data_IF_956854570637
#
_entry.id   IF_956854570637
#
_cell.length_a   1.000
_cell.length_b   1.000
_cell.length_c   1.000
_cell.angle_alpha   90.00
_cell.angle_beta   90.00
_cell.angle_gamma   90.00
#
_symmetry.space_group_name_H-M   'P 1'
#
loop_
_entity.id
_entity.type
_entity.pdbx_description
1 polymer ?
#
# COMPACT_ATOMS: atom_id res chain seq x y z
N UNK A 1 12.25 -40.86 5.81
CA UNK A 1 12.29 -39.73 7.11
C UNK A 1 10.86 -39.05 6.46
N UNK A 2 10.29 -38.55 7.46
CA UNK A 2 9.41 -37.60 8.33
C UNK A 2 9.88 -36.42 8.26
N UNK A 3 10.15 -35.78 7.52
CA UNK A 3 9.95 -34.04 7.52
C UNK A 3 9.45 -33.86 9.03
N UNK A 4 9.86 -33.76 10.22
CA UNK A 4 9.37 -32.83 11.66
C UNK A 4 9.02 -31.45 10.72
N UNK A 5 7.45 -31.40 11.10
CA UNK A 5 6.39 -30.02 11.38
C UNK A 5 7.31 -28.47 11.78
N UNK A 6 8.02 -28.39 11.01
CA UNK A 6 8.78 -26.82 11.61
C UNK A 6 7.37 -25.51 12.28
N UNK A 7 7.74 -25.90 13.15
CA UNK A 7 6.68 -24.56 13.36
C UNK A 7 7.23 -23.45 13.49
N UNK A 8 6.95 -23.58 11.83
CA UNK A 8 7.44 -22.24 11.27
C UNK A 8 6.26 -21.02 11.63
N UNK A 9 6.02 -19.57 12.75
CA UNK A 9 5.11 -19.00 12.93
C UNK A 9 5.28 -18.42 11.33
N UNK A 10 3.90 -18.53 10.37
CA UNK A 10 3.31 -17.55 9.42
C UNK A 10 2.33 -16.96 10.37
N UNK A 11 2.61 -15.39 9.66
CA UNK A 11 1.90 -14.43 9.65
C UNK A 11 0.72 -14.57 9.27
N UNK A 12 -0.81 -14.32 9.87
CA UNK A 12 -1.55 -14.14 9.14
C UNK A 12 -2.01 -14.13 7.58
N UNK A 13 -2.69 -14.76 7.08
CA UNK A 13 -2.91 -14.61 5.43
C UNK A 13 -2.94 -13.42 5.11
N UNK A 14 -3.95 -12.36 5.78
CA UNK A 14 -4.34 -10.67 5.30
C UNK A 14 -3.24 -9.99 5.64
N UNK A 15 -2.48 -10.45 6.72
CA UNK A 15 -1.40 -9.37 7.16
C UNK A 15 -0.14 -9.73 6.24
N UNK A 16 -0.31 -11.14 5.58
CA UNK A 16 0.85 -11.19 4.77
C UNK A 16 0.60 -10.76 3.24
N UNK A 17 -1.23 -10.71 2.94
CA UNK A 17 -1.27 -10.05 1.51
C UNK A 17 -1.14 -8.15 1.88
N UNK A 18 -1.76 -7.93 2.51
CA UNK A 18 -1.06 -6.48 3.07
C UNK A 18 0.47 -5.85 3.31
N UNK A 19 1.25 -7.15 3.14
CA UNK A 19 2.36 -6.81 3.53
C UNK A 19 2.80 -5.85 5.14
N UNK A 20 1.85 -6.36 6.00
CA UNK A 20 2.45 -5.26 7.24
C UNK A 20 3.44 -6.01 8.06
N UNK A 21 3.58 -7.31 8.16
CA UNK A 21 4.87 -8.10 7.80
C UNK A 21 5.81 -7.88 8.04
N UNK A 22 6.09 -6.83 6.90
CA UNK A 22 7.60 -6.21 6.21
C UNK A 22 7.83 -4.90 6.30
N UNK A 23 8.26 -4.64 6.98
CA UNK A 23 8.63 -2.76 6.89
C UNK A 23 8.91 -2.03 6.52
N UNK A 24 9.53 -1.97 4.77
CA UNK A 24 10.20 -2.04 3.87
C UNK A 24 8.99 -1.34 2.76
N UNK A 25 7.99 -1.87 2.59
CA UNK A 25 7.10 -1.12 1.67
C UNK A 25 6.22 -0.02 1.60
N UNK A 26 6.27 0.04 3.05
CA UNK A 26 5.36 0.79 3.82
C UNK A 26 6.43 2.23 4.59
N UNK A 27 7.52 1.98 5.03
CA UNK A 27 8.61 3.06 5.37
C UNK A 27 8.86 3.87 4.25
N UNK A 28 9.03 3.21 3.04
CA UNK A 28 9.55 3.84 1.59
C UNK A 28 8.44 4.75 1.22
N UNK A 29 7.33 4.67 2.00
CA UNK A 29 5.85 5.87 1.95
C UNK A 29 5.92 6.50 2.67
N UNK A 30 6.08 5.93 4.17
CA UNK A 30 5.90 7.03 5.12
C UNK A 30 7.05 7.93 5.37
N UNK A 31 8.22 7.74 5.53
CA UNK A 31 9.46 8.14 5.67
C UNK A 31 9.32 9.71 4.76
N UNK A 32 8.98 9.61 3.56
CA UNK A 32 8.94 11.37 2.63
C UNK A 32 7.68 11.68 3.45
N UNK A 33 6.79 10.94 3.78
CA UNK A 33 5.72 11.92 3.91
C UNK A 33 5.49 12.20 5.47
N UNK A 34 6.53 11.77 6.14
CA UNK A 34 6.91 12.40 7.31
C UNK A 34 8.09 13.52 7.23
N UNK A 35 8.81 13.49 6.36
CA UNK A 35 9.88 14.85 5.79
C UNK A 35 8.59 15.72 5.17
N UNK A 36 7.99 15.62 4.57
CA UNK A 36 6.87 16.65 3.90
C UNK A 36 6.42 17.28 5.20
N UNK A 37 5.32 16.20 6.28
CA UNK A 37 5.22 17.15 7.12
C UNK A 37 5.90 18.07 8.02
N UNK A 38 6.94 17.06 8.70
CA UNK A 38 8.37 17.93 9.44
C UNK A 38 8.79 19.53 8.36
N UNK A 39 8.73 19.57 7.41
CA UNK A 39 9.63 20.63 6.34
C UNK A 39 7.76 22.16 6.63
N UNK A 40 6.97 21.61 6.72
CA UNK A 40 5.64 22.29 6.85
C UNK A 40 5.61 23.05 8.30
N UNK A 41 6.11 21.59 9.11
CA UNK A 41 5.88 22.47 10.59
C UNK A 41 6.82 21.62 11.38
N UNK A 42 7.98 22.25 11.91
CA UNK A 42 8.59 20.98 13.15
C UNK A 42 8.73 20.93 14.25
N UNK A 43 7.24 20.59 14.73
CA UNK A 43 6.29 20.33 15.45
C UNK A 43 5.25 19.83 14.89
N UNK A 44 4.82 18.79 14.37
CA UNK A 44 3.76 18.63 13.46
C UNK A 44 2.56 18.15 15.01
N UNK A 45 1.28 18.55 14.20
CA UNK A 45 -0.02 18.32 15.44
C UNK A 45 0.06 16.67 15.54
N UNK A 46 0.14 15.87 16.33
CA UNK A 46 0.22 14.45 16.83
C UNK A 46 -1.09 13.84 16.32
N UNK A 47 -2.21 14.35 15.89
CA UNK A 47 -2.99 13.59 15.40
C UNK A 47 -2.65 13.93 13.28
N UNK A 48 -2.66 14.75 13.45
CA UNK A 48 -1.92 15.11 11.81
C UNK A 48 -0.87 13.89 11.65
N UNK A 49 -0.09 13.65 12.41
CA UNK A 49 0.92 12.52 12.38
C UNK A 49 0.14 11.16 12.40
N UNK A 50 -0.94 10.83 13.01
CA UNK A 50 -1.24 9.30 13.20
C UNK A 50 -2.17 9.38 12.15
N UNK A 51 -2.68 10.25 11.46
CA UNK A 51 -3.81 10.36 10.08
C UNK A 51 -2.87 10.23 9.27
N UNK A 52 -1.55 10.75 8.63
CA UNK A 52 -0.62 10.11 8.00
C UNK A 52 -0.27 8.58 7.91
N UNK A 53 -0.21 8.37 9.21
CA UNK A 53 0.43 6.95 9.41
C UNK A 53 -0.67 5.77 8.71
N UNK A 54 -2.21 6.16 9.31
CA UNK A 54 -2.72 5.35 9.00
C UNK A 54 -3.46 5.60 7.39
N UNK A 55 -3.31 6.64 6.79
CA UNK A 55 -3.27 6.54 5.22
C UNK A 55 -3.05 6.03 4.88
N UNK A 56 -1.09 6.27 4.67
CA UNK A 56 0.15 5.22 4.38
C UNK A 56 0.03 3.96 4.65
N UNK A 57 -0.34 3.10 5.65
CA UNK A 57 -0.44 1.87 5.79
C UNK A 57 -1.62 1.44 5.06
N UNK A 58 -2.66 2.11 4.67
CA UNK A 58 -4.47 1.86 4.22
C UNK A 58 -3.99 1.82 2.74
N UNK A 59 -3.48 2.81 2.06
CA UNK A 59 -2.76 2.88 0.76
C UNK A 59 -1.58 2.01 0.14
N UNK A 60 -1.05 1.67 1.10
CA UNK A 60 0.05 0.83 0.90
C UNK A 60 -0.15 -0.62 1.14
N UNK A 61 -1.35 -0.69 1.75
CA UNK A 61 -2.21 -1.99 1.75
C UNK A 61 -3.19 -2.62 0.41
N UNK A 62 -3.39 -0.79 0.13
CA UNK A 62 -4.73 -1.13 -0.79
C UNK A 62 -3.48 -1.52 -2.53
N UNK A 63 -2.32 -0.89 -2.55
CA UNK A 63 -1.48 -1.03 -3.60
C UNK A 63 -1.03 -2.67 -3.39
N UNK A 64 -0.57 -3.27 -2.05
CA UNK A 64 -0.48 -4.86 -2.06
C UNK A 64 -1.40 -5.38 -2.42
N UNK A 65 -2.28 -5.37 -2.38
CA UNK A 65 -3.76 -6.60 -2.73
C UNK A 65 -4.16 -5.94 -4.13
N UNK A 66 -3.88 -5.09 -5.01
CA UNK A 66 -4.09 -5.15 -6.27
C UNK A 66 -3.10 -5.21 -6.85
N UNK A 67 -2.19 -4.97 -6.33
CA UNK A 67 -0.44 -5.92 -7.27
C UNK A 67 -1.07 -7.43 -7.07
N UNK A 68 -1.49 -8.00 -5.97
CA UNK A 68 -1.77 -9.57 -5.93
C UNK A 68 -2.49 -10.08 -6.42
N UNK A 69 -3.86 -9.06 -6.48
CA UNK A 69 -4.87 -9.69 -7.81
C UNK A 69 -4.64 -9.36 -9.26
N UNK A 70 -3.70 -8.89 -9.19
CA UNK A 70 -3.18 -8.89 -11.15
C UNK A 70 -2.21 -9.84 -11.20
N UNK A 71 -1.38 -10.27 -10.38
CA UNK A 71 -0.31 -11.34 -10.73
C UNK A 71 -0.77 -12.35 -9.93
N UNK A 72 -1.84 -12.74 -9.56
CA UNK A 72 -2.26 -14.15 -9.07
C UNK A 72 -0.90 -15.33 -9.47
N UNK A 73 -1.60 -15.50 -10.88
CA UNK A 73 -1.34 -16.34 -11.51
C UNK A 73 -0.06 -16.54 -12.25
N UNK A 74 0.65 -15.27 -12.70
CA UNK A 74 1.90 -14.98 -12.49
C UNK A 74 2.98 -15.64 -10.82
N UNK A 75 2.49 -15.22 -9.85
CA UNK A 75 3.03 -15.55 -9.11
C UNK A 75 3.25 -17.04 -8.58
N UNK A 76 2.00 -17.77 -9.04
CA UNK A 76 1.85 -19.18 -8.44
C UNK A 76 2.66 -19.89 -9.43
N UNK A 77 3.29 -19.39 -10.24
CA UNK A 77 4.06 -19.88 -11.71
C UNK A 77 5.89 -20.00 -10.70
N UNK A 78 6.36 -18.71 -10.05
CA UNK A 78 7.11 -18.06 -9.70
C UNK A 78 7.74 -18.63 -8.53
N UNK A 79 8.70 -19.45 -7.72
CA UNK A 79 9.21 -20.19 -6.77
C UNK A 79 9.63 -19.07 -5.43
N UNK A 80 9.81 -17.82 -5.99
CA UNK A 80 9.92 -16.98 -4.69
C UNK A 80 8.38 -16.23 -4.13
N UNK A 81 7.40 -16.50 -5.09
CA UNK A 81 6.08 -15.52 -5.07
C UNK A 81 4.74 -16.26 -5.15
N UNK A 82 4.91 -18.04 -4.95
CA UNK A 82 4.13 -18.82 -5.24
C UNK A 82 3.14 -19.33 -3.73
N UNK A 83 4.34 -18.54 -2.70
CA UNK A 83 3.83 -18.10 -1.16
C UNK A 83 2.96 -17.44 -0.78
N UNK A 84 2.70 -16.52 -1.78
CA UNK A 84 1.73 -15.17 -1.70
C UNK A 84 0.55 -15.74 -1.15
N UNK A 85 -0.37 -15.18 -0.71
CA UNK A 85 -1.85 -15.58 0.06
C UNK A 85 -2.74 -15.61 -1.48
N UNK A 86 -2.95 -15.09 -2.48
CA UNK A 86 -3.64 -15.63 -3.25
C UNK A 86 -3.31 -16.40 -4.20
N UNK A 87 -1.87 -16.41 -4.68
CA UNK A 87 -1.32 -17.36 -5.65
C UNK A 87 -1.97 -18.86 -5.03
N UNK A 88 -1.14 -19.05 -3.05
CA UNK A 88 -1.51 -20.46 -2.85
C UNK A 88 -2.59 -20.97 -2.57
N UNK A 89 -3.74 -19.80 -3.04
CA UNK A 89 -5.12 -19.83 -2.85
C UNK A 89 -5.65 -19.67 -0.71
N UNK A 90 -4.42 -19.74 0.02
CA UNK A 90 -4.69 -18.89 1.06
C UNK A 90 -6.03 -18.20 1.39
N UNK A 91 -6.44 -17.16 0.82
CA UNK A 91 -7.52 -16.11 0.57
C UNK A 91 -8.46 -16.58 -0.22
N UNK A 92 -9.73 -16.22 -0.47
CA UNK A 92 -10.44 -16.17 -1.57
C UNK A 92 -10.26 -14.32 -2.04
N UNK A 93 -10.92 -14.33 -3.31
CA UNK A 93 -10.67 -13.32 -4.49
C UNK A 93 -12.15 -12.25 -3.54
N UNK A 94 -12.91 -12.38 -3.34
CA UNK A 94 -13.85 -11.59 -2.73
C UNK A 94 -13.25 -11.15 -1.10
N UNK A 95 -12.61 -11.86 -0.65
CA UNK A 95 -11.81 -11.27 0.88
C UNK A 95 -11.00 -10.40 0.37
N UNK A 96 -10.13 -10.56 -0.66
CA UNK A 96 -9.05 -9.40 -1.01
C UNK A 96 -10.24 -8.26 -1.89
N UNK A 97 -10.94 -8.43 -2.73
CA UNK A 97 -11.59 -7.46 -2.92
C UNK A 97 -12.22 -6.48 -1.81
N UNK A 98 -13.12 -7.10 -0.80
CA UNK A 98 -13.80 -6.41 0.45
C UNK A 98 -12.46 -5.72 1.15
N UNK A 99 -11.19 -6.24 1.11
CA UNK A 99 -10.04 -5.91 2.04
C UNK A 99 -9.46 -4.85 1.25
N UNK A 100 -9.51 -4.59 0.10
CA UNK A 100 -9.03 -3.20 -0.72
C UNK A 100 -10.14 -2.31 -0.48
N UNK A 101 -11.41 -2.55 -0.67
CA UNK A 101 -12.52 -1.42 -0.38
C UNK A 101 -12.65 -1.13 0.97
N UNK A 102 -12.11 -1.81 1.86
CA UNK A 102 -11.93 -1.29 2.97
C UNK A 102 -10.49 -0.17 2.93
N UNK A 103 -9.38 -0.89 2.71
CA UNK A 103 -8.36 0.25 2.76
C UNK A 103 -8.56 1.76 2.09
N UNK A 104 -9.36 0.96 0.71
CA UNK A 104 -9.43 2.85 -0.12
C UNK A 104 -10.80 3.76 0.74
N UNK A 105 -11.54 3.18 1.29
CA UNK A 105 -12.19 4.00 2.15
C UNK A 105 -11.82 4.31 3.45
N UNK A 106 -10.79 3.70 4.58
CA UNK A 106 -9.88 4.24 5.40
C UNK A 106 -9.40 5.24 4.79
N UNK A 107 -8.66 5.25 3.82
CA UNK A 107 -7.08 6.09 2.69
C UNK A 107 -8.49 7.53 2.67
N UNK A 108 -9.61 7.38 2.06
CA UNK A 108 -11.05 8.02 1.97
C UNK A 108 -10.89 8.82 3.09
N UNK A 109 -11.32 8.35 4.48
CA UNK A 109 -11.93 8.95 5.65
C UNK A 109 -10.64 9.99 6.08
N UNK A 110 -9.65 9.20 6.02
CA UNK A 110 -8.39 9.88 6.61
C UNK A 110 -7.64 11.57 6.00
N UNK A 111 -8.05 11.16 4.65
CA UNK A 111 -8.65 12.57 3.28
C UNK A 111 -9.49 13.53 4.12
N UNK A 112 -10.42 13.06 4.44
CA UNK A 112 -12.09 14.01 4.72
C UNK A 112 -11.52 14.76 6.31
N UNK A 113 -10.54 13.56 7.06
CA UNK A 113 -10.20 14.29 8.34
C UNK A 113 -9.06 15.74 8.27
N UNK A 114 -8.62 15.26 7.45
CA UNK A 114 -7.55 16.73 7.05
C UNK A 114 -7.67 18.20 7.40
N UNK A 115 -6.80 19.12 7.39
CA UNK A 115 -7.36 20.42 7.57
C UNK A 115 -7.72 21.09 6.42
N UNK A 116 -8.83 21.49 6.57
CA UNK A 116 -9.53 22.15 5.34
C UNK A 116 -8.89 22.79 4.67
N UNK A 117 -8.16 23.82 4.96
CA UNK A 117 -7.01 24.39 4.06
C UNK A 117 -6.66 23.71 3.06
N UNK A 118 -6.02 22.54 2.61
CA UNK A 118 -5.50 21.46 2.22
C UNK A 118 -6.16 20.35 1.81
N UNK A 119 -6.83 20.18 2.25
CA UNK A 119 -8.30 18.82 1.88
C UNK A 119 -8.56 18.98 0.49
N UNK A 120 -9.29 20.07 0.07
CA UNK A 120 -9.45 19.74 -1.38
C UNK A 120 -8.79 19.55 -2.07
N UNK A 121 -6.86 19.79 -2.18
CA UNK A 121 -5.84 19.25 -2.99
C UNK A 121 -5.16 17.88 -2.59
N UNK A 122 -5.41 17.40 -1.50
CA UNK A 122 -5.28 16.04 -1.16
C UNK A 122 -6.01 15.26 -1.57
N UNK A 123 -7.90 15.79 -1.56
CA UNK A 123 -8.33 14.97 -2.67
C UNK A 123 -8.13 14.95 -3.81
N UNK A 124 -7.93 15.77 -4.52
CA UNK A 124 -7.96 15.59 -6.30
C UNK A 124 -6.54 14.65 -6.05
N UNK A 125 -5.41 15.17 -5.29
CA UNK A 125 -4.14 14.36 -4.99
C UNK A 125 -4.27 12.64 -5.03
N UNK A 126 -5.26 12.52 -4.01
CA UNK A 126 -5.39 11.30 -3.65
C UNK A 126 -6.25 10.29 -4.88
N UNK A 127 -7.11 11.20 -5.47
CA UNK A 127 -7.72 11.00 -7.00
C UNK A 127 -6.94 9.93 -7.59
N UNK A 128 -5.82 10.87 -8.36
CA UNK A 128 -5.21 11.38 -8.93
C UNK A 128 -3.92 10.29 -8.99
N UNK A 129 -3.65 9.30 -7.72
CA UNK A 129 -2.66 8.59 -7.02
C UNK A 129 -3.28 6.96 -7.94
N UNK A 130 -4.90 7.09 -7.99
CA UNK A 130 -5.17 5.89 -8.63
C UNK A 130 -4.68 5.19 -9.26
N UNK A 131 -5.06 6.04 -10.28
CA UNK A 131 -4.45 5.50 -11.89
C UNK A 131 -3.11 4.64 -11.90
N UNK A 132 -1.97 5.44 -11.09
CA UNK A 132 -0.48 4.80 -11.49
C UNK A 132 -0.60 3.83 -10.02
N UNK A 133 -0.93 3.34 -9.40
CA UNK A 133 -1.17 2.83 -8.32
C UNK A 133 -1.70 1.37 -8.73
N UNK A 134 -3.00 1.67 -9.67
CA UNK A 134 -3.91 0.44 -9.86
C UNK A 134 -3.09 -0.13 -11.11
N UNK A 135 -2.08 0.88 -12.30
CA UNK A 135 -1.86 0.69 -13.29
C UNK A 135 -0.22 -0.01 -13.25
N UNK A 136 0.15 0.14 -12.23
CA UNK A 136 1.38 -0.36 -11.36
C UNK A 136 1.71 -2.09 -12.11
N UNK A 137 1.04 -2.66 -11.83
CA UNK A 137 1.30 -4.13 -12.07
C UNK A 137 1.56 -4.49 -13.39
N UNK A 138 0.72 -4.02 -14.51
CA UNK A 138 0.99 -4.04 -15.86
C UNK A 138 2.48 -3.11 -16.32
N UNK A 139 2.70 -2.23 -15.53
CA UNK A 139 4.23 -1.01 -15.87
C UNK A 139 5.08 -2.63 -15.84
N UNK A 140 5.04 -3.35 -15.03
CA UNK A 140 6.31 -4.63 -14.76
C UNK A 140 6.50 -5.41 -16.09
N UNK A 141 5.59 -5.34 -16.99
CA UNK A 141 5.00 -6.26 -17.92
C UNK A 141 5.68 -5.44 -19.29
N UNK A 142 5.77 -4.32 -19.31
CA UNK A 142 5.62 -3.53 -20.75
C UNK A 142 6.22 -2.28 -20.46
N UNK A 143 6.68 -1.75 -19.59
CA UNK A 143 7.40 -0.25 -19.85
C UNK A 143 8.71 -0.78 -18.96
N UNK A 144 10.05 -0.53 -19.65
CA UNK A 144 11.12 -0.71 -19.21
C UNK A 144 11.61 -0.36 -18.11
N UNK A 145 11.26 0.56 -17.22
CA UNK A 145 11.19 1.47 -15.83
C UNK A 145 10.20 1.34 -15.06
N UNK A 146 10.08 0.13 -14.81
CA UNK A 146 8.83 0.07 -13.55
C UNK A 146 9.06 0.76 -12.22
N UNK A 147 9.69 0.86 -11.94
CA UNK A 147 10.31 1.39 -10.70
C UNK A 147 10.25 2.97 -10.55
N UNK A 148 10.30 3.72 -11.95
CA UNK A 148 9.72 4.99 -12.02
C UNK A 148 8.08 5.21 -11.88
N UNK A 149 7.36 4.12 -12.25
CA UNK A 149 6.33 4.19 -11.85
C UNK A 149 5.75 4.25 -10.58
N UNK A 150 6.45 3.26 -9.67
CA UNK A 150 6.53 3.12 -8.13
C UNK A 150 7.13 4.26 -7.80
N UNK A 151 8.28 4.81 -7.80
CA UNK A 151 8.30 6.44 -7.17
C UNK A 151 7.47 7.24 -7.29
N UNK A 152 7.16 7.30 -8.59
CA UNK A 152 5.65 8.33 -9.11
C UNK A 152 4.56 7.92 -7.39
N UNK A 153 4.56 6.81 -7.58
CA UNK A 153 3.20 6.20 -7.03
C UNK A 153 3.55 6.71 -5.26
N UNK A 154 4.90 6.64 -4.70
CA UNK A 154 4.49 7.22 -3.39
C UNK A 154 5.60 7.94 -3.59
N UNK A 155 5.56 9.29 -4.47
CA UNK A 155 5.44 10.67 -4.79
C UNK A 155 4.52 11.30 -3.95
N UNK A 156 3.20 10.88 -4.14
CA UNK A 156 1.63 11.00 -3.96
C UNK A 156 1.38 11.43 -2.40
N UNK A 157 2.76 10.22 -1.73
CA UNK A 157 2.59 10.66 -0.16
C UNK A 157 3.11 11.49 0.09
N UNK A 158 4.23 12.47 -0.55
CA UNK A 158 4.60 13.94 0.07
C UNK A 158 3.55 14.93 -0.72
N UNK A 159 3.31 14.38 -1.41
CA UNK A 159 2.15 15.70 -2.81
C UNK A 159 1.12 16.06 -1.52
N UNK A 160 0.19 15.19 -0.86
CA UNK A 160 -0.86 14.81 -0.17
C UNK A 160 -0.13 15.23 1.37
N UNK A 161 0.62 14.80 1.83
CA UNK A 161 0.89 15.46 2.89
C UNK A 161 1.77 16.97 3.82
N UNK A 162 1.91 17.62 2.09
CA UNK A 162 2.30 19.26 1.62
C UNK A 162 1.07 19.67 1.60
N UNK A 163 0.17 19.77 0.65
CA UNK A 163 -1.33 20.26 0.97
C UNK A 163 -1.79 20.61 1.93
#
# INVERSE_FOLDING_TARGET
MARSPSLSYRWPAWLELLRWHKPTGRLILLLPAAWSLWLQSPRPDGNLVMLIIIGGLAVSGAGCIANDLWDHRIDASVARTSDRPLARGALTFTFAWTLLVLCLLTALLVVMELPAAGRELSLKLAVLALPPILLYPSAKRWFPFPQAVLALCWGFAVLITWA
#
